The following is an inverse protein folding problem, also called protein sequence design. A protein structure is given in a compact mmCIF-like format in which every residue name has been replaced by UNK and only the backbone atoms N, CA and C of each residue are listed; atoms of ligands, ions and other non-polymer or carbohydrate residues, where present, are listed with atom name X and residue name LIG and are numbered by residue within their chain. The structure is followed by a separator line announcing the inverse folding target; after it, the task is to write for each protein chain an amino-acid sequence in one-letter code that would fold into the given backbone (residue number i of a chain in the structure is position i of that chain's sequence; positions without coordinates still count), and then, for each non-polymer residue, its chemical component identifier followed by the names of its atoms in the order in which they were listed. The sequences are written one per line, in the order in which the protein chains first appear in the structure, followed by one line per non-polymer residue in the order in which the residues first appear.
data_IF_841542658633
#
_entry.id   IF_841542658633
#
_cell.length_a   1.000
_cell.length_b   1.000
_cell.length_c   1.000
_cell.angle_alpha   90.00
_cell.angle_beta   90.00
_cell.angle_gamma   90.00
#
_symmetry.space_group_name_H-M   'P 1'
#
loop_
_entity.id
_entity.type
_entity.pdbx_description
1 polymer ?
#
# COMPACT_ATOMS: atom_id res chain seq x y z
N UNK A 1 26.60 21.27 -4.50
CA UNK A 1 25.26 22.12 -5.73
C UNK A 1 24.01 21.18 -5.35
N UNK A 2 23.52 22.49 -5.89
CA UNK A 2 22.02 22.57 -5.34
C UNK A 2 21.64 22.29 -7.40
N UNK A 3 20.82 21.07 -6.93
CA UNK A 3 20.50 21.11 -8.58
C UNK A 3 19.37 21.85 -8.92
N UNK A 4 19.63 23.06 -9.56
CA UNK A 4 18.45 23.92 -10.15
C UNK A 4 17.82 23.15 -11.53
N UNK A 5 16.67 23.05 -11.09
CA UNK A 5 15.28 22.59 -12.37
C UNK A 5 15.59 23.79 -13.11
N UNK A 6 16.66 24.06 -14.29
CA UNK A 6 15.99 24.53 -15.27
C UNK A 6 15.35 24.04 -16.20
N UNK A 7 13.45 24.16 -16.67
CA UNK A 7 13.21 23.80 -17.57
C UNK A 7 13.46 24.35 -19.02
N UNK A 8 14.44 23.90 -19.78
CA UNK A 8 15.15 24.04 -21.18
C UNK A 8 14.33 23.46 -21.94
N UNK A 9 12.97 24.06 -21.92
CA UNK A 9 11.89 24.29 -23.27
C UNK A 9 11.38 25.16 -23.15
N UNK A 10 11.01 26.43 -23.75
CA UNK A 10 10.44 27.30 -24.72
C UNK A 10 8.82 26.34 -25.21
N UNK A 11 8.52 25.17 -25.43
CA UNK A 11 7.54 24.15 -25.84
C UNK A 11 7.00 23.73 -24.52
N UNK A 12 6.11 24.63 -24.02
CA UNK A 12 5.12 24.08 -22.78
C UNK A 12 4.25 23.45 -23.52
N UNK A 13 3.59 22.07 -23.37
CA UNK A 13 2.99 21.35 -23.53
C UNK A 13 1.71 21.62 -23.09
N UNK A 14 1.46 22.60 -24.48
CA UNK A 14 -0.33 22.71 -24.68
C UNK A 14 -1.29 22.02 -24.57
N UNK A 15 -2.37 22.32 -23.35
CA UNK A 15 -2.99 21.19 -23.25
C UNK A 15 -3.54 20.26 -24.55
N UNK A 16 -3.06 18.94 -24.22
CA UNK A 16 -3.60 17.69 -24.84
C UNK A 16 -5.08 17.23 -24.74
N UNK A 17 -5.75 18.16 -26.12
CA UNK A 17 -7.44 18.16 -25.64
C UNK A 17 -7.01 16.98 -26.86
N UNK A 18 -8.25 16.06 -27.01
CA UNK A 18 -8.41 14.75 -27.33
C UNK A 18 -7.58 13.61 -28.03
N UNK A 19 -6.77 12.65 -26.95
CA UNK A 19 -6.15 11.76 -27.02
C UNK A 19 -5.77 11.31 -28.53
N UNK A 20 -5.57 12.25 -29.06
CA UNK A 20 -4.08 12.26 -30.22
C UNK A 20 -2.98 13.00 -29.92
N UNK A 21 -1.99 11.70 -30.33
CA UNK A 21 -0.21 11.54 -30.19
C UNK A 21 0.17 12.95 -31.18
N UNK A 22 0.73 13.56 -30.68
CA UNK A 22 1.86 14.78 -31.58
C UNK A 22 2.87 14.47 -32.10
N UNK A 23 2.93 14.22 -33.20
CA UNK A 23 4.23 14.06 -34.18
C UNK A 23 5.14 15.22 -33.82
N UNK A 24 6.07 15.53 -33.33
CA UNK A 24 6.96 16.76 -33.55
C UNK A 24 7.80 16.27 -34.60
N UNK A 25 7.48 17.07 -35.49
CA UNK A 25 8.40 16.64 -37.12
C UNK A 25 9.64 17.32 -36.41
N UNK A 26 10.79 16.03 -36.82
CA UNK A 26 12.15 16.57 -35.99
C UNK A 26 12.50 16.14 -34.85
N UNK A 27 11.82 15.79 -33.65
CA UNK A 27 12.30 15.26 -32.37
C UNK A 27 12.06 13.76 -32.52
N UNK A 28 12.50 13.07 -31.78
CA UNK A 28 13.32 11.86 -31.55
C UNK A 28 12.20 11.21 -30.61
N UNK A 29 10.67 11.92 -30.08
CA UNK A 29 10.08 11.93 -28.92
C UNK A 29 8.74 11.58 -29.66
N UNK A 30 8.05 10.42 -29.05
CA UNK A 30 6.19 10.43 -29.44
C UNK A 30 6.13 10.15 -27.98
N UNK A 31 4.57 10.82 -27.79
CA UNK A 31 3.84 10.41 -26.77
C UNK A 31 2.52 10.17 -27.02
N UNK A 32 1.73 9.15 -26.26
CA UNK A 32 0.03 8.82 -26.13
C UNK A 32 -0.29 8.61 -25.09
N UNK A 33 -1.40 9.48 -24.44
CA UNK A 33 -2.20 9.64 -22.95
C UNK A 33 -3.18 8.95 -23.00
N UNK A 34 -3.50 7.84 -21.83
CA UNK A 34 -5.09 7.37 -21.97
C UNK A 34 -5.13 7.62 -20.16
N UNK A 35 -6.40 8.03 -20.19
CA UNK A 35 -7.23 8.01 -19.10
C UNK A 35 -8.33 7.24 -18.63
N UNK A 36 -8.68 6.26 -18.00
CA UNK A 36 -9.61 5.64 -17.76
C UNK A 36 -10.29 5.11 -16.58
N UNK A 37 -11.42 5.46 -15.90
CA UNK A 37 -11.73 5.17 -14.61
C UNK A 37 -12.03 3.57 -14.78
N UNK A 38 -12.13 2.89 -13.80
CA UNK A 38 -12.67 1.45 -13.41
C UNK A 38 -13.71 1.67 -13.97
N UNK A 39 -14.85 0.38 -14.48
CA UNK A 39 -15.95 0.04 -14.27
C UNK A 39 -16.71 -0.26 -13.34
N UNK A 40 -18.11 0.50 -13.39
CA UNK A 40 -18.72 -0.02 -12.33
C UNK A 40 -18.71 -1.16 -11.11
N UNK A 41 -18.97 -2.55 -11.95
CA UNK A 41 -18.89 -3.93 -11.93
C UNK A 41 -17.57 -4.61 -10.89
N UNK A 42 -16.33 -3.59 -11.05
CA UNK A 42 -15.23 -3.78 -10.07
C UNK A 42 -15.41 -3.49 -8.64
N UNK A 43 -16.19 -2.36 -8.60
CA UNK A 43 -16.40 -2.12 -7.00
C UNK A 43 -17.46 -3.22 -6.30
N UNK A 44 -16.99 -3.13 -4.86
CA UNK A 44 -17.73 -3.40 -4.09
C UNK A 44 -19.05 -3.41 -3.79
N UNK A 45 -19.07 -2.14 -3.87
CA UNK A 45 -20.66 -1.75 -3.84
C UNK A 45 -21.62 -2.05 -5.16
N UNK A 46 -20.38 -1.70 -6.49
CA UNK A 46 -21.15 -1.91 -7.68
C UNK A 46 -21.47 -0.56 -8.13
N UNK A 47 -20.90 0.84 -7.67
CA UNK A 47 -21.31 1.99 -7.66
C UNK A 47 -20.02 2.47 -8.28
N UNK A 48 -19.54 2.97 -9.69
CA UNK A 48 -18.49 3.82 -9.82
C UNK A 48 -18.09 5.22 -9.14
N UNK A 49 -16.76 4.87 -9.39
CA UNK A 49 -16.00 5.86 -8.91
C UNK A 49 -15.02 6.78 -9.10
N UNK A 50 -14.48 7.76 -9.03
CA UNK A 50 -13.28 8.26 -9.46
C UNK A 50 -11.73 7.66 -9.13
N UNK A 51 -11.82 6.50 -9.35
CA UNK A 51 -10.76 5.21 -9.18
C UNK A 51 -10.66 4.93 -10.84
N UNK A 52 -9.46 5.27 -10.75
CA UNK A 52 -8.85 4.52 -12.48
C UNK A 52 -7.36 4.37 -12.56
N UNK A 53 -7.02 4.65 -13.71
CA UNK A 53 -5.71 5.38 -14.27
C UNK A 53 -5.59 6.16 -15.07
N UNK A 54 -4.24 6.93 -15.10
CA UNK A 54 -3.33 7.68 -16.00
C UNK A 54 -2.44 7.07 -16.82
N UNK A 55 -2.23 6.98 -17.87
CA UNK A 55 -1.06 5.85 -18.74
C UNK A 55 -0.72 6.92 -19.42
N UNK A 56 0.26 6.99 -19.93
CA UNK A 56 0.92 7.94 -20.95
C UNK A 56 2.35 6.99 -21.72
N UNK A 57 2.54 6.75 -22.81
CA UNK A 57 3.56 5.91 -23.94
C UNK A 57 4.51 7.06 -24.21
N UNK A 58 5.69 6.81 -24.34
CA UNK A 58 6.98 7.17 -24.29
C UNK A 58 7.87 6.12 -25.44
N UNK A 59 8.17 7.12 -26.79
CA UNK A 59 9.17 6.42 -27.85
C UNK A 59 10.57 7.78 -27.29
N UNK A 60 11.50 6.64 -26.93
CA UNK A 60 12.46 7.53 -26.47
C UNK A 60 13.69 6.92 -26.85
N UNK A 61 14.46 7.23 -27.81
CA UNK A 61 15.48 6.51 -29.10
C UNK A 61 15.55 5.18 -29.02
N UNK A 62 14.15 5.17 -29.76
CA UNK A 62 13.34 3.81 -30.12
C UNK A 62 12.78 3.19 -29.25
N UNK A 63 13.28 2.83 -27.93
CA UNK A 63 12.50 2.17 -26.86
C UNK A 63 11.19 3.14 -26.33
N UNK A 64 10.82 1.89 -26.16
CA UNK A 64 9.21 2.24 -25.72
C UNK A 64 9.19 2.14 -24.63
N UNK A 65 8.53 3.18 -23.36
CA UNK A 65 8.38 3.09 -22.19
C UNK A 65 7.15 3.72 -21.86
N UNK A 66 6.03 3.04 -20.83
CA UNK A 66 5.39 3.77 -20.33
C UNK A 66 4.99 3.65 -18.80
N UNK A 67 4.21 5.03 -18.35
CA UNK A 67 4.21 5.43 -16.61
C UNK A 67 3.07 5.04 -16.51
N UNK A 68 2.32 4.37 -15.89
CA UNK A 68 1.03 4.26 -15.42
C UNK A 68 0.56 4.80 -13.65
N UNK A 69 0.15 6.11 -13.88
CA UNK A 69 -0.18 6.45 -12.41
C UNK A 69 -1.78 5.79 -12.56
N UNK A 70 -1.83 4.90 -10.93
CA UNK A 70 -3.42 4.16 -10.67
C UNK A 70 -3.42 4.38 -9.71
N UNK A 71 -4.41 4.48 -9.46
CA UNK A 71 -5.71 4.73 -8.07
C UNK A 71 -6.73 3.58 -7.70
N UNK A 72 -6.07 2.52 -7.36
CA UNK A 72 -7.12 1.30 -6.58
C UNK A 72 -8.05 1.58 -5.21
N UNK A 73 -8.84 0.61 -5.56
CA UNK A 73 -10.03 0.50 -4.78
C UNK A 73 -9.43 0.75 -3.03
N UNK A 74 -10.46 1.66 -2.44
CA UNK A 74 -9.20 1.58 -0.75
C UNK A 74 -11.08 0.52 0.04
N UNK A 75 -10.57 0.30 0.96
CA UNK A 75 -11.71 -0.80 2.05
C UNK A 75 -12.48 0.32 2.43
N UNK A 76 -14.11 0.06 2.29
CA UNK A 76 -15.26 1.00 2.82
C UNK A 76 -15.31 0.64 4.26
N UNK A 77 -14.76 -0.15 4.84
CA UNK A 77 -14.82 -1.12 6.67
C UNK A 77 -13.27 -1.72 6.52
N UNK A 78 -12.93 -1.48 7.95
CA UNK A 78 -11.97 -1.92 8.37
C UNK A 78 -12.64 -4.28 8.90
N UNK A 79 -13.33 -3.95 9.27
CA UNK A 79 -14.29 -4.94 10.38
C UNK A 79 -14.20 -6.34 8.88
N UNK A 80 -14.88 -5.77 7.56
CA UNK A 80 -14.86 -6.78 6.59
C UNK A 80 -13.61 -7.32 5.97
N UNK A 81 -11.83 -6.81 6.54
CA UNK A 81 -10.63 -7.17 6.52
C UNK A 81 -9.91 -7.94 7.21
N UNK A 82 -10.94 -7.40 8.69
CA UNK A 82 -10.48 -8.61 9.43
C UNK A 82 -10.95 -9.94 9.21
N UNK A 83 -12.28 -9.74 9.34
CA UNK A 83 -13.32 -11.51 8.68
C UNK A 83 -12.10 -11.97 7.86
N UNK A 84 -11.86 -11.81 6.72
CA UNK A 84 -11.25 -12.65 5.61
C UNK A 84 -10.16 -12.13 4.38
N UNK A 85 -9.49 -12.96 4.44
CA UNK A 85 -8.55 -12.43 3.61
C UNK A 85 -8.08 -13.66 2.49
N UNK A 86 -8.06 -12.84 1.28
CA UNK A 86 -7.66 -12.00 0.88
C UNK A 86 -9.37 -11.26 0.54
N UNK A 87 -9.39 -9.84 1.30
CA UNK A 87 -11.15 -9.28 1.73
C UNK A 87 -11.74 -9.48 0.26
N UNK A 88 -13.22 -8.44 -0.33
CA UNK A 88 -13.51 -8.13 -0.85
C UNK A 88 -12.95 -6.70 -1.82
N UNK A 89 -12.14 -6.36 -0.80
CA UNK A 89 -11.57 -5.19 -1.05
C UNK A 89 -10.61 -5.29 -2.05
N UNK A 90 -9.07 -6.19 -1.36
CA UNK A 90 -8.62 -6.70 -1.75
C UNK A 90 -8.12 -7.59 -3.04
N UNK A 91 -9.43 -8.42 -3.46
CA UNK A 91 -10.00 -8.94 -4.49
C UNK A 91 -10.60 -7.79 -5.79
N UNK A 92 -10.66 -6.41 -5.26
CA UNK A 92 -10.96 -6.05 -6.17
C UNK A 92 -10.35 -5.10 -6.73
N UNK A 93 -8.94 -4.61 -5.85
CA UNK A 93 -8.03 -3.84 -6.40
C UNK A 93 -7.14 -5.49 -7.27
N UNK A 94 -7.08 -6.50 -7.12
CA UNK A 94 -6.16 -7.61 -7.76
C UNK A 94 -7.28 -7.45 -9.36
N UNK A 95 -8.26 -7.58 -9.18
CA UNK A 95 -9.19 -7.43 -10.46
C UNK A 95 -8.61 -6.14 -11.51
N UNK A 96 -8.66 -4.84 -10.82
CA UNK A 96 -8.58 -3.51 -11.80
C UNK A 96 -7.01 -3.36 -12.06
N UNK A 97 -5.97 -4.29 -11.38
CA UNK A 97 -4.72 -3.84 -11.77
C UNK A 97 -4.77 -5.38 -13.03
N UNK A 98 -5.19 -6.14 -12.77
CA UNK A 98 -4.91 -7.44 -13.94
C UNK A 98 -5.86 -6.98 -14.70
N UNK A 99 -6.92 -6.30 -14.72
CA UNK A 99 -7.44 -5.10 -15.84
C UNK A 99 -6.72 -4.38 -16.87
N UNK A 100 -6.01 -3.37 -15.92
CA UNK A 100 -5.27 -3.02 -16.66
C UNK A 100 -4.16 -3.14 -17.32
N UNK A 101 -3.28 -4.69 -16.81
CA UNK A 101 -2.78 -5.11 -17.39
C UNK A 101 -2.66 -5.89 -18.68
N UNK A 102 -4.22 -6.25 -18.84
CA UNK A 102 -4.36 -7.38 -20.10
C UNK A 102 -4.65 -5.62 -21.03
N UNK A 103 -5.31 -4.99 -20.29
CA UNK A 103 -5.33 -3.44 -21.45
C UNK A 103 -3.97 -2.94 -21.97
N UNK A 104 -2.93 -3.12 -21.29
CA UNK A 104 -2.04 -2.62 -21.67
C UNK A 104 -0.96 -3.74 -22.32
N UNK A 105 -1.22 -5.17 -22.74
CA UNK A 105 -1.06 -6.14 -23.26
C UNK A 105 -1.55 -6.64 -24.52
N UNK A 106 -3.18 -5.95 -24.67
CA UNK A 106 -4.08 -5.76 -25.25
C UNK A 106 -3.22 -5.13 -26.58
N UNK A 107 -2.83 -3.78 -26.32
CA UNK A 107 -2.00 -2.99 -27.44
C UNK A 107 -0.67 -3.81 -28.40
N UNK A 108 -0.18 -5.01 -28.03
CA UNK A 108 0.99 -5.98 -28.81
C UNK A 108 1.55 -5.11 -29.13
N UNK A 109 2.44 -4.00 -28.34
CA UNK A 109 3.53 -3.32 -28.80
C UNK A 109 4.60 -4.65 -28.26
N UNK A 110 5.76 -4.73 -29.45
CA UNK A 110 6.42 -5.53 -29.18
C UNK A 110 7.57 -4.45 -28.04
N UNK A 111 8.36 -5.30 -26.85
CA UNK A 111 9.34 -4.93 -26.54
C UNK A 111 9.20 -3.53 -25.40
N UNK A 112 7.67 -3.79 -25.07
CA UNK A 112 6.85 -2.74 -24.26
C UNK A 112 7.23 -2.64 -22.48
N UNK A 113 7.97 -1.14 -21.81
CA UNK A 113 8.67 -1.50 -20.66
C UNK A 113 7.65 -0.59 -19.97
N UNK A 114 7.17 -1.33 -19.16
CA UNK A 114 6.29 -0.68 -18.05
C UNK A 114 6.60 0.03 -16.59
N UNK A 115 6.03 0.67 -16.18
CA UNK A 115 6.48 1.52 -14.64
C UNK A 115 4.80 1.54 -14.36
N UNK A 116 4.61 0.92 -13.25
CA UNK A 116 3.33 1.41 -12.95
C UNK A 116 3.10 2.03 -11.44
N UNK A 117 2.84 3.05 -11.21
CA UNK A 117 3.14 3.93 -9.77
C UNK A 117 2.07 4.62 -9.25
N UNK A 118 1.83 4.32 -7.91
CA UNK A 118 0.52 5.59 -7.42
C UNK A 118 -0.32 4.96 -6.05
N UNK A 119 -1.43 5.12 -5.81
CA UNK A 119 -2.03 4.76 -5.02
C UNK A 119 -2.95 3.58 -5.40
N UNK A 120 -1.95 2.28 -4.90
CA UNK A 120 -2.47 0.77 -5.12
C UNK A 120 -3.76 0.47 -3.81
N UNK A 121 -3.28 0.92 -2.85
CA UNK A 121 -4.36 0.98 -1.07
C UNK A 121 -4.28 -0.50 -0.90
N UNK A 122 -3.13 -1.31 -1.42
CA UNK A 122 -2.84 -2.61 -0.98
C UNK A 122 -2.68 -2.26 0.62
N UNK A 123 -3.23 -3.45 1.31
CA UNK A 123 -3.23 -3.52 2.04
C UNK A 123 -2.69 -4.88 3.39
N UNK A 124 -2.18 -4.74 4.86
CA UNK A 124 -1.65 -6.21 5.09
C UNK A 124 -2.73 -7.15 5.03
N UNK A 125 -2.31 -8.36 5.62
CA UNK A 125 -2.79 -9.75 5.75
C UNK A 125 -3.39 -9.73 6.90
N UNK A 126 -4.59 -8.62 7.12
CA UNK A 126 -5.02 -8.52 8.76
C UNK A 126 -5.47 -9.68 9.71
N UNK A 127 -6.00 -10.54 9.34
CA UNK A 127 -5.89 -11.66 9.91
C UNK A 127 -4.73 -12.58 10.90
N UNK A 128 -3.59 -12.15 9.46
CA UNK A 128 -2.53 -12.95 9.70
C UNK A 128 -1.72 -11.86 10.84
N UNK A 129 -2.02 -10.71 10.64
CA UNK A 129 -1.05 -9.57 11.68
C UNK A 129 -1.69 -9.31 12.94
N UNK A 130 -3.03 -9.46 12.85
CA UNK A 130 -3.73 -9.35 14.39
C UNK A 130 -3.34 -11.09 15.26
N UNK A 131 -3.08 -12.08 14.72
CA UNK A 131 -2.94 -13.36 15.53
C UNK A 131 -1.39 -13.30 15.99
N UNK A 132 -0.72 -12.64 14.55
CA UNK A 132 0.87 -12.37 14.88
C UNK A 132 0.77 -11.50 16.21
N UNK A 133 -0.10 -10.64 16.54
CA UNK A 133 0.30 -9.67 17.30
C UNK A 133 -0.71 -9.63 19.01
N UNK A 134 -1.66 -10.98 18.63
CA UNK A 134 -2.07 -11.40 19.86
C UNK A 134 -2.04 -12.55 20.49
N UNK A 135 -0.75 -13.52 19.73
CA UNK A 135 0.08 -14.60 20.25
C UNK A 135 1.14 -14.09 20.12
N UNK A 136 1.83 -12.64 19.86
CA UNK A 136 3.32 -12.58 20.13
C UNK A 136 3.75 -12.62 21.39
N UNK A 137 5.52 -12.43 21.41
CA UNK A 137 6.47 -12.67 22.49
C UNK A 137 6.21 -11.55 23.41
N UNK A 138 5.54 -10.87 22.75
CA UNK A 138 5.79 -9.25 23.41
C UNK A 138 4.07 -9.09 24.42
N UNK A 139 3.88 -9.87 25.24
CA UNK A 139 1.90 -9.88 25.96
C UNK A 139 1.07 -9.60 25.16
N UNK A 140 0.01 -10.56 25.97
CA UNK A 140 -0.94 -10.99 25.04
C UNK A 140 -2.18 -9.77 24.83
N UNK A 141 -2.15 -9.26 23.74
CA UNK A 141 -3.58 -8.22 23.12
C UNK A 141 -4.41 -8.41 23.13
N UNK A 142 -5.29 -7.72 23.93
CA UNK A 142 -6.88 -7.84 23.79
C UNK A 142 -7.42 -7.49 22.11
N UNK A 143 -8.33 -7.89 21.74
CA UNK A 143 -8.70 -7.25 20.63
C UNK A 143 -10.43 -7.20 20.94
N UNK A 144 -11.06 -5.78 20.04
CA UNK A 144 -12.19 -4.96 20.52
C UNK A 144 -12.61 -4.69 19.57
N UNK A 145 -13.74 -5.65 18.65
CA UNK A 145 -14.25 -5.21 17.37
C UNK A 145 -15.87 -4.16 17.93
N UNK A 146 -15.41 -3.21 17.31
CA UNK A 146 -16.50 -2.29 17.41
C UNK A 146 -17.49 -2.35 15.96
N UNK A 147 -18.87 -3.34 16.28
CA UNK A 147 -19.62 -3.50 15.02
C UNK A 147 -20.80 -2.28 15.54
N UNK A 148 -21.47 -2.15 13.91
CA UNK A 148 -22.45 -1.13 14.43
C UNK A 148 -23.92 -1.91 15.11
N UNK A 149 -24.01 -1.79 16.03
CA UNK A 149 -24.86 -2.70 17.21
C UNK A 149 -24.15 -3.10 18.53
N UNK A 150 -22.77 -2.40 18.50
CA UNK A 150 -22.73 -3.03 20.00
C UNK A 150 -21.12 -3.49 19.57
N UNK A 151 -20.18 -3.36 21.19
CA UNK A 151 -18.94 -4.03 21.24
C UNK A 151 -18.98 -5.50 21.34
N UNK A 152 -17.90 -6.46 20.63
CA UNK A 152 -17.89 -7.49 20.48
C UNK A 152 -16.04 -7.73 20.86
N UNK A 153 -16.14 -8.25 22.14
CA UNK A 153 -14.71 -8.20 22.67
C UNK A 153 -14.44 -10.11 22.82
N UNK A 154 -12.99 -9.95 21.65
CA UNK A 154 -12.26 -11.09 21.43
C UNK A 154 -11.56 -11.57 22.55
N UNK A 155 -11.36 -12.69 23.75
CA UNK A 155 -10.21 -12.58 24.14
C UNK A 155 -9.47 -13.51 23.37
N UNK A 156 -8.31 -13.86 23.81
CA UNK A 156 -7.29 -14.63 23.13
C UNK A 156 -7.88 -16.13 23.43
N UNK A 157 -8.10 -17.12 22.64
CA UNK A 157 -8.45 -18.36 22.82
C UNK A 157 -7.73 -19.00 23.29
N UNK A 158 -7.86 -19.52 24.83
CA UNK A 158 -7.26 -20.80 25.30
C UNK A 158 -6.66 -21.75 24.74
N UNK A 159 -5.87 -22.27 24.42
CA UNK A 159 -5.99 -23.89 24.06
C UNK A 159 -7.14 -24.61 24.62
N UNK A 160 -7.96 -25.17 23.44
CA UNK A 160 -9.01 -26.60 24.00
C UNK A 160 -8.04 -27.60 24.29
N UNK A 161 -7.24 -27.80 25.51
CA UNK A 161 -7.79 -29.07 25.85
C UNK A 161 -7.33 -28.84 27.51
N UNK A 162 -7.97 -28.55 28.28
CA UNK A 162 -7.87 -28.62 29.92
C UNK A 162 -9.41 -28.78 30.13
N UNK A 163 -9.56 -29.92 31.08
CA UNK A 163 -10.36 -30.41 31.52
C UNK A 163 -11.32 -29.25 32.56
N UNK A 164 -12.31 -29.27 33.18
CA UNK A 164 -13.02 -28.60 34.28
C UNK A 164 -13.19 -29.39 35.58
N UNK A 165 -11.94 -28.92 36.20
CA UNK A 165 -12.09 -29.18 37.56
C UNK A 165 -13.60 -28.82 38.61
N UNK A 166 -14.30 -29.43 38.83
CA UNK A 166 -15.45 -29.09 39.53
C UNK A 166 -15.48 -28.28 40.82
N UNK A 167 -16.32 -27.27 40.80
CA UNK A 167 -16.15 -26.20 42.19
C UNK A 167 -16.46 -26.17 43.05
N UNK A 168 -15.92 -25.28 44.11
CA UNK A 168 -15.81 -24.61 45.23
C UNK A 168 -17.02 -23.30 45.73
N UNK A 169 -17.73 -23.31 46.31
CA UNK A 169 -18.20 -21.64 46.26
C UNK A 169 -17.93 -21.22 47.69
N UNK A 170 -17.77 -19.84 47.32
CA UNK A 170 -17.99 -18.92 47.93
C UNK A 170 -16.57 -17.80 48.05
N UNK A 171 -17.64 -16.43 47.37
CA UNK A 171 -16.90 -15.07 47.92
C UNK A 171 -17.81 -13.84 47.99
N UNK A 172 -18.31 -13.41 49.32
CA UNK A 172 -19.28 -12.25 49.28
C UNK A 172 -18.24 -11.17 48.99
N UNK A 173 -19.18 -10.10 48.30
CA UNK A 173 -18.84 -8.87 47.93
C UNK A 173 -18.10 -8.14 48.99
N UNK A 174 -17.81 -7.71 48.22
CA UNK A 174 -16.37 -6.00 48.35
C UNK A 174 -15.06 -5.42 48.34
N UNK A 175 -15.39 -4.65 47.42
CA UNK A 175 -14.29 -4.16 47.20
C UNK A 175 -13.40 -3.99 45.51
N UNK A 176 -14.23 -2.75 45.04
CA UNK A 176 -12.95 -2.70 43.85
C UNK A 176 -11.69 -1.88 44.31
N UNK A 177 -10.88 -2.90 43.46
CA UNK A 177 -9.62 -2.53 43.66
C UNK A 177 -8.87 -1.30 42.53
N UNK A 178 -8.60 -0.13 43.58
CA UNK A 178 -7.83 0.82 42.61
C UNK A 178 -6.69 -0.18 41.83
N UNK A 179 -7.06 -0.23 40.21
CA UNK A 179 -6.64 -0.77 39.68
C UNK A 179 -5.52 -0.20 39.21
N UNK A 180 -3.88 -0.46 39.39
CA UNK A 180 -2.82 0.36 38.89
C UNK A 180 -3.05 -0.09 37.43
N UNK A 181 -2.13 1.46 36.98
CA UNK A 181 -2.02 2.02 35.33
C UNK A 181 -0.91 0.69 34.66
N UNK A 182 0.25 0.04 35.63
CA UNK A 182 0.23 -1.39 35.05
C UNK A 182 -0.02 -2.20 34.56
N UNK A 183 -1.28 -2.45 35.09
CA UNK A 183 -2.28 -4.12 34.52
C UNK A 183 -3.04 -4.10 33.04
N UNK A 184 -2.93 -2.74 32.65
CA UNK A 184 -3.69 -2.67 31.27
C UNK A 184 -3.36 -3.37 29.94
N UNK A 185 -4.45 -4.81 29.97
CA UNK A 185 -3.63 -5.17 28.33
C UNK A 185 -3.85 -4.47 27.40
N UNK A 186 -3.01 -4.23 26.93
CA UNK A 186 -3.21 -3.32 25.69
C UNK A 186 -3.87 -3.88 24.81
N UNK A 187 -5.32 -2.75 24.23
CA UNK A 187 -6.62 -3.65 23.53
C UNK A 187 -6.24 -3.00 22.34
N UNK A 188 -6.05 -3.84 21.40
CA UNK A 188 -6.90 -3.34 19.76
C UNK A 188 -8.27 -2.80 19.43
N UNK A 189 -8.70 -1.63 19.08
CA UNK A 189 -9.88 -1.47 18.77
C UNK A 189 -9.94 -1.44 17.21
N UNK A 190 -10.59 -2.31 16.88
CA UNK A 190 -11.34 -2.27 15.37
C UNK A 190 -13.20 -2.14 15.25
N UNK A 191 -13.16 -1.15 14.13
CA UNK A 191 -14.66 -0.35 13.66
C UNK A 191 -14.53 -0.45 12.24
N UNK A 192 -15.82 -0.22 11.85
CA UNK A 192 -15.58 0.42 10.59
C UNK A 192 -14.55 1.32 9.80
N UNK A 193 -14.64 2.29 10.45
CA UNK A 193 -13.31 3.69 10.36
C UNK A 193 -12.60 3.61 11.25
N UNK A 194 -12.05 2.51 12.27
CA UNK A 194 -11.74 2.72 13.49
C UNK A 194 -10.22 1.43 13.58
N UNK A 195 -8.86 1.86 13.54
CA UNK A 195 -8.20 1.13 13.51
C UNK A 195 -7.35 1.71 14.61
N UNK A 196 -7.24 1.51 16.06
CA UNK A 196 -6.48 1.92 17.11
C UNK A 196 -5.88 0.78 18.12
N UNK A 197 -4.40 0.98 18.05
CA UNK A 197 -3.45 0.26 18.32
C UNK A 197 -3.18 0.30 19.98
N UNK A 198 -3.60 1.89 20.33
CA UNK A 198 -3.38 2.23 21.78
C UNK A 198 -1.54 2.34 21.90
N UNK A 199 -0.87 2.36 21.14
CA UNK A 199 0.45 2.64 21.27
C UNK A 199 1.43 1.42 21.02
N UNK A 200 0.55 0.22 20.64
CA UNK A 200 1.13 -1.10 21.01
C UNK A 200 2.44 -1.41 19.79
N UNK A 201 1.73 -0.47 18.57
CA UNK A 201 3.39 -0.33 17.76
C UNK A 201 3.43 0.45 16.83
N UNK A 202 3.41 1.47 18.09
CA UNK A 202 3.66 3.35 17.51
C UNK A 202 5.19 3.37 17.78
N UNK A 203 6.40 2.62 17.84
CA UNK A 203 7.34 2.59 17.38
C UNK A 203 7.52 1.74 16.66
N UNK A 204 7.17 0.09 16.62
CA UNK A 204 7.35 -1.08 15.63
C UNK A 204 7.09 -0.52 14.32
N UNK A 205 6.54 0.05 13.77
CA UNK A 205 6.20 0.81 12.56
C UNK A 205 7.49 1.46 11.64
N UNK A 206 8.20 1.92 12.44
CA UNK A 206 9.72 2.15 12.16
C UNK A 206 11.11 1.25 11.69
N UNK A 207 10.51 0.06 11.96
CA UNK A 207 10.93 -1.10 11.82
C UNK A 207 10.54 -2.30 10.62
N UNK A 208 10.28 -1.83 9.81
CA UNK A 208 9.25 -2.18 8.85
C UNK A 208 9.61 -3.62 8.12
N UNK A 209 10.41 -4.33 8.38
CA UNK A 209 11.20 -5.67 7.53
C UNK A 209 9.62 -6.48 8.45
N UNK A 210 10.05 -6.65 9.80
CA UNK A 210 8.80 -7.96 10.05
C UNK A 210 7.60 -8.09 9.45
N UNK A 211 6.72 -6.87 9.35
CA UNK A 211 5.57 -6.20 8.90
C UNK A 211 5.14 -6.89 7.74
N UNK A 212 6.18 -6.52 6.67
CA UNK A 212 6.57 -6.55 5.43
C UNK A 212 5.78 -8.13 4.41
N UNK A 213 5.96 -9.02 6.05
CA UNK A 213 5.58 -10.53 5.43
C UNK A 213 3.90 -10.42 5.34
N UNK A 214 3.56 -9.61 6.12
CA UNK A 214 2.37 -9.54 6.15
C UNK A 214 1.88 -8.66 4.99
N UNK A 215 2.02 -8.02 4.00
CA UNK A 215 1.85 -7.24 2.38
C UNK A 215 1.97 -8.17 1.54
N UNK A 216 0.81 -9.10 1.36
CA UNK A 216 0.87 -9.94 0.26
C UNK A 216 0.10 -10.01 -1.18
N UNK A 217 -0.51 -8.64 -1.58
CA UNK A 217 -1.20 -8.50 -2.06
C UNK A 217 -1.23 -8.04 -3.65
N UNK A 218 0.86 -7.67 -3.67
CA UNK A 218 1.26 -7.89 -4.81
C UNK A 218 1.94 -8.98 -5.55
N UNK A 219 2.19 -10.27 -4.42
CA UNK A 219 2.30 -11.64 -4.90
C UNK A 219 1.40 -12.07 -5.81
N UNK A 220 0.19 -11.84 -6.14
CA UNK A 220 -0.46 -12.47 -6.92
C UNK A 220 0.17 -12.24 -8.14
N UNK A 221 0.99 -10.87 -8.68
CA UNK A 221 1.62 -10.51 -10.02
C UNK A 221 3.07 -10.64 -10.02
N UNK A 222 3.85 -11.68 -9.38
CA UNK A 222 4.85 -11.57 -9.09
C UNK A 222 5.80 -12.50 -9.96
N UNK A 223 4.87 -12.95 -11.46
CA UNK A 223 5.30 -13.21 -12.77
C UNK A 223 5.52 -12.26 -13.55
N UNK A 224 4.42 -11.66 -13.79
CA UNK A 224 4.32 -10.08 -14.34
C UNK A 224 4.78 -8.88 -13.69
N UNK A 225 4.94 -8.25 -12.76
CA UNK A 225 5.14 -7.53 -12.00
C UNK A 225 6.31 -7.41 -11.25
N UNK A 226 7.57 -6.97 -11.00
CA UNK A 226 8.61 -6.71 -10.02
C UNK A 226 8.48 -5.15 -8.95
N UNK A 227 8.94 -5.36 -7.71
CA UNK A 227 8.82 -4.25 -7.32
C UNK A 227 10.39 -4.56 -6.37
N UNK A 228 11.05 -2.65 -6.01
CA UNK A 228 12.19 -2.71 -5.36
C UNK A 228 12.02 -3.36 -3.60
N UNK A 229 13.04 -3.89 -3.23
CA UNK A 229 13.00 -3.88 -1.88
C UNK A 229 12.42 -2.58 -1.02
N UNK A 230 11.33 -2.62 -0.29
CA UNK A 230 10.82 -1.50 0.44
C UNK A 230 11.64 -1.28 1.66
N UNK A 231 12.24 -0.03 2.03
CA UNK A 231 13.18 0.25 3.46
C UNK A 231 12.91 1.38 3.40
N UNK A 232 10.96 1.73 3.61
CA UNK A 232 10.55 2.79 4.24
C UNK A 232 9.27 2.72 4.86
N UNK A 233 8.61 3.12 6.06
CA UNK A 233 7.28 3.25 6.96
C UNK A 233 6.18 2.86 5.74
N UNK A 234 5.19 2.50 6.13
CA UNK A 234 4.27 2.45 5.60
C UNK A 234 3.61 4.37 5.13
N UNK A 235 3.08 4.39 4.38
CA UNK A 235 2.88 5.67 3.90
C UNK A 235 1.57 6.08 4.05
N UNK A 236 0.92 5.38 4.75
CA UNK A 236 -0.85 5.87 4.91
C UNK A 236 -1.16 4.86 6.25
N UNK A 237 -1.82 5.25 7.03
CA UNK A 237 -2.54 6.95 7.03
C UNK A 237 -1.54 7.75 7.97
N UNK A 238 -1.31 8.77 7.61
CA UNK A 238 -0.53 9.60 8.31
C UNK A 238 -1.13 10.39 9.80
N UNK A 239 -1.47 11.03 10.37
CA UNK A 239 -2.58 11.74 11.55
C UNK A 239 -1.80 13.21 11.03
N UNK A 240 -2.92 13.99 10.44
CA UNK A 240 -2.68 15.45 9.92
C UNK A 240 -2.93 15.95 10.92
N UNK A 241 -3.53 15.49 11.84
CA UNK A 241 -3.67 16.44 13.15
C UNK A 241 -2.57 16.65 14.27
N UNK A 242 -1.47 15.64 14.46
CA UNK A 242 -0.85 15.58 15.34
C UNK A 242 0.88 16.24 14.50
N UNK A 243 1.46 16.85 15.71
CA UNK A 243 2.14 17.79 15.51
C UNK A 243 3.54 16.76 15.57
N UNK A 244 3.44 15.28 15.42
CA UNK A 244 4.71 14.13 15.36
C UNK A 244 4.13 14.30 13.81
N UNK A 245 5.42 13.78 13.20
CA UNK A 245 5.43 13.60 11.72
C UNK A 245 5.32 12.40 11.62
N UNK A 246 5.46 11.32 12.57
CA UNK A 246 6.00 9.67 12.46
C UNK A 246 4.47 9.38 12.89
N UNK A 247 3.38 10.12 13.47
CA UNK A 247 2.01 9.60 14.07
C UNK A 247 1.55 9.14 12.69
N UNK A 248 0.26 7.75 12.82
CA UNK A 248 -0.17 7.43 12.08
C UNK A 248 -1.56 7.36 12.70
N UNK A 249 -2.76 7.64 12.10
CA UNK A 249 -4.09 7.68 12.51
C UNK A 249 -4.72 6.74 12.58
N UNK A 250 -6.03 6.38 13.65
CA UNK A 250 -6.46 5.67 13.95
C UNK A 250 -7.42 4.93 13.29
N UNK A 251 -7.67 5.33 11.72
CA UNK A 251 -8.92 5.10 10.85
C UNK A 251 -8.45 4.14 10.57
N UNK A 252 -7.25 3.43 10.11
CA UNK A 252 -6.88 2.16 9.16
C UNK A 252 -5.41 1.46 9.90
N UNK A 253 -5.47 0.14 9.34
CA UNK A 253 -4.16 -0.02 9.96
C UNK A 253 -3.26 0.13 8.52
N UNK A 254 -1.68 0.82 9.05
CA UNK A 254 -1.03 1.72 8.37
C UNK A 254 -0.45 0.20 7.14
N UNK A 255 -0.08 1.43 6.12
CA UNK A 255 0.60 -0.03 4.93
C UNK A 255 0.70 0.86 4.46
N UNK A 256 1.37 0.13 3.36
CA UNK A 256 2.49 0.70 1.62
C UNK A 256 1.32 0.50 0.56
N UNK A 257 0.61 2.05 0.69
CA UNK A 257 -0.56 2.18 -0.61
C UNK A 257 -0.04 2.40 -1.90
N UNK A 258 0.79 3.19 -1.54
CA UNK A 258 1.89 4.23 -2.38
C UNK A 258 3.22 3.53 -2.75
N UNK A 259 3.10 2.92 -4.36
CA UNK A 259 3.99 1.94 -4.61
C UNK A 259 4.28 1.81 -6.23
N UNK A 260 5.68 1.24 -6.34
CA UNK A 260 5.90 1.70 -8.10
C UNK A 260 6.32 0.15 -8.56
N UNK A 261 5.97 -0.19 -9.43
CA UNK A 261 5.61 -1.94 -9.65
C UNK A 261 6.81 -1.78 -11.49
N UNK A 262 7.36 -2.51 -11.45
CA UNK A 262 8.08 -2.38 -12.81
C UNK A 262 7.64 -3.86 -13.42
N UNK A 263 7.15 -3.75 -15.07
CA UNK A 263 7.76 -5.09 -15.63
C UNK A 263 9.17 -6.01 -15.33
N UNK A 264 8.68 -6.90 -15.71
CA UNK A 264 10.53 -7.36 -16.18
C UNK A 264 11.58 -6.63 -17.02
N UNK A 265 10.90 -6.78 -18.37
CA UNK A 265 11.70 -5.68 -19.30
C UNK A 265 12.01 -4.58 -18.67
N UNK A 266 11.06 -3.82 -17.74
CA UNK A 266 11.48 -2.46 -17.79
C UNK A 266 12.53 -2.38 -16.71
N UNK A 267 12.67 -3.42 -15.15
CA UNK A 267 13.76 -3.50 -14.45
C UNK A 267 15.14 -3.77 -15.06
N UNK A 268 15.43 -4.14 -16.21
CA UNK A 268 16.28 -4.44 -16.79
C UNK A 268 17.23 -2.95 -17.42
N UNK A 269 16.10 -2.34 -17.61
CA UNK A 269 16.60 -1.40 -18.06
C UNK A 269 16.97 0.19 -17.14
N UNK A 270 16.68 -0.26 -15.72
CA UNK A 270 17.43 0.59 -14.69
C UNK A 270 18.49 0.51 -14.72
N UNK A 271 19.15 1.94 -14.66
CA UNK A 271 20.28 2.14 -14.38
C UNK A 271 20.65 2.87 -12.74
N UNK A 272 21.86 2.52 -11.80
CA UNK A 272 22.99 1.16 -12.24
C UNK A 272 21.80 -0.34 -12.15
N UNK A 273 22.51 -0.72 -12.89
CA UNK A 273 21.66 -2.22 -12.86
C UNK A 273 21.57 -2.62 -11.56
N UNK A 274 20.29 -3.90 -11.45
CA UNK A 274 19.69 -3.90 -10.14
C UNK A 274 20.15 -5.42 -10.24
N UNK A 275 21.02 -5.77 -9.59
CA UNK A 275 21.89 -6.89 -9.63
C UNK A 275 20.92 -7.54 -8.49
N UNK A 276 20.60 -9.14 -8.54
CA UNK A 276 19.88 -9.78 -7.39
C UNK A 276 20.45 -10.25 -6.42
N UNK A 277 22.05 -9.84 -6.02
CA UNK A 277 22.90 -10.51 -5.26
C UNK A 277 23.78 -9.67 -4.42
N UNK A 278 23.52 -8.33 -4.61
CA UNK A 278 24.12 -7.35 -3.66
C UNK A 278 23.17 -6.82 -2.87
N UNK A 279 23.60 -6.72 -1.57
CA UNK A 279 22.94 -6.66 -0.19
C UNK A 279 22.36 -5.18 -0.02
N UNK A 280 22.72 -4.13 -1.26
CA UNK A 280 22.45 -2.80 -1.55
C UNK A 280 21.58 -2.48 -2.74
N UNK A 281 20.12 -2.32 -2.61
CA UNK A 281 19.89 -2.03 -3.79
C UNK A 281 20.64 -0.69 -4.67
N UNK A 282 20.95 -0.20 -5.54
CA UNK A 282 22.11 0.80 -6.06
C UNK A 282 21.01 1.91 -6.63
N UNK A 283 19.49 1.97 -6.73
CA UNK A 283 18.51 2.84 -6.92
C UNK A 283 18.13 3.40 -5.60
N UNK A 284 17.46 4.65 -5.28
CA UNK A 284 17.02 4.94 -4.05
C UNK A 284 15.18 4.73 -4.50
N UNK A 285 14.93 3.54 -3.92
CA UNK A 285 13.32 3.93 -3.85
C UNK A 285 12.49 4.05 -2.19
N UNK A 286 12.26 5.20 -1.93
CA UNK A 286 12.04 5.83 -0.40
C UNK A 286 11.23 6.85 -0.47
N UNK A 287 10.46 6.93 0.68
CA UNK A 287 9.24 8.00 0.98
C UNK A 287 10.02 9.56 1.13
N UNK A 288 9.30 10.46 0.67
CA UNK A 288 9.81 11.56 0.96
C UNK A 288 8.77 12.24 2.32
N UNK A 289 9.45 13.47 2.69
CA UNK A 289 8.75 14.44 4.16
C UNK A 289 8.69 13.26 5.16
N UNK A 290 9.18 12.29 5.76
CA UNK A 290 9.76 11.50 6.74
C UNK A 290 9.60 12.66 7.87
N UNK A 291 9.99 13.34 8.13
CA UNK A 291 9.88 14.30 9.02
C UNK A 291 9.14 15.72 8.79
N UNK A 292 8.03 15.42 8.23
CA UNK A 292 7.12 16.46 7.86
C UNK A 292 6.15 16.18 8.33
N UNK A 293 4.80 16.97 8.58
CA UNK A 293 3.19 16.85 8.63
C UNK A 293 2.52 17.31 7.13
N UNK A 294 2.63 16.17 5.86
CA UNK A 294 2.47 16.54 4.43
C UNK A 294 0.78 16.42 4.06
N UNK A 295 0.45 15.62 5.42
CA UNK A 295 -1.18 14.78 4.80
C UNK A 295 -0.35 13.06 4.88
N UNK A 296 -2.26 12.87 4.94
CA UNK A 296 -2.26 11.52 5.45
C UNK A 296 -1.23 10.20 4.71
N UNK A 297 -1.14 10.62 3.29
CA UNK A 297 -0.33 9.62 2.76
C UNK A 297 0.95 10.17 2.49
N UNK A 298 2.25 9.95 2.61
CA UNK A 298 3.26 10.71 1.99
C UNK A 298 3.99 10.32 0.76
N UNK A 299 4.80 11.20 0.30
CA UNK A 299 5.05 10.69 -0.81
C UNK A 299 5.82 9.66 -1.58
N UNK A 300 5.34 8.60 -2.42
CA UNK A 300 6.88 7.56 -2.49
C UNK A 300 7.49 7.91 -3.77
N UNK A 301 9.36 7.65 -3.87
CA UNK A 301 9.47 7.96 -5.06
C UNK A 301 10.81 7.10 -5.32
N UNK A 302 11.09 6.70 -6.67
CA UNK A 302 12.32 6.14 -7.29
C UNK A 302 13.05 7.25 -7.82
N UNK A 303 14.56 7.53 -7.79
CA UNK A 303 15.32 7.84 -9.12
C UNK A 303 16.21 7.20 -9.61
N UNK A 304 16.40 7.06 -10.96
CA UNK A 304 16.53 6.00 -11.80
C UNK A 304 17.20 6.97 -13.03
N UNK A 305 18.50 6.52 -13.40
CA UNK A 305 18.60 6.58 -15.22
C UNK A 305 18.00 5.30 -16.12
N UNK A 306 17.30 5.68 -17.42
CA UNK A 306 16.94 4.91 -18.25
C UNK A 306 17.62 4.67 -19.35
N UNK A 307 18.42 3.23 -19.30
CA UNK A 307 18.90 2.66 -20.75
C UNK A 307 17.83 2.70 -22.05
N UNK A 308 18.16 3.59 -22.96
CA UNK A 308 17.16 3.76 -23.90
C UNK A 308 17.84 3.02 -25.47
N UNK A 309 18.69 2.41 -25.03
CA UNK A 309 19.49 1.75 -26.25
C UNK A 309 18.72 0.68 -26.68
N UNK A 310 18.19 0.26 -28.14
CA UNK A 310 17.97 -1.05 -28.55
C UNK A 310 18.24 -2.42 -28.05
N UNK A 311 17.66 -2.94 -27.44
CA UNK A 311 18.00 -4.29 -26.90
C UNK A 311 18.16 -4.86 -27.83
#
# INVERSE_FOLDING_TARGET
PACRFVPFTDEIVSRISNNRLRKTSGSRLETHLDQRRFPADMFPSGVASRKGFIRTRWRIDGCVVEFVNVHLFNDSDNLVSVKEHPSIYAQCRSRGLRWLMELIRSDSVPGQHVAIFGDFNFRLNLPALLEHLCHGEQAPLSLELVEPGGTTSLHPLAPKDCEPDPASPNAKTSGRPLMNDRDINPTVVIGRRVFDLHGVLADHWKYSTGLLSFDTEVGVFADQLKELPITFPPSYPFDMASSNPHAYAGTRCPAWCDRILFSPNMLVKLRPPIEPSESTCPVTYDMLAKDSTVGDHKPVYLYFSLDTSPG
#
